data_IF_339640414420
#
_entry.id   IF_339640414420
#
_cell.length_a   1.000
_cell.length_b   1.000
_cell.length_c   1.000
_cell.angle_alpha   90.00
_cell.angle_beta   90.00
_cell.angle_gamma   90.00
#
_symmetry.space_group_name_H-M   'P 1'
#
loop_
_entity.id
_entity.type
_entity.pdbx_description
1 polymer ?
#
# COMPACT_ATOMS: atom_id res chain seq x y z
N UNK A 1 18.76 18.41 -5.62
CA UNK A 1 19.91 17.99 -5.77
C UNK A 1 21.42 18.60 -6.07
N UNK A 2 21.54 19.27 -7.09
CA UNK A 2 23.07 20.17 -6.82
C UNK A 2 23.52 20.61 -5.16
N UNK A 3 22.93 20.91 -4.48
CA UNK A 3 23.48 21.29 -2.89
C UNK A 3 23.54 20.13 -2.51
N UNK A 4 22.95 18.96 -2.19
CA UNK A 4 23.37 17.95 -1.65
C UNK A 4 24.84 17.08 -2.62
N UNK A 5 25.12 17.32 -3.85
CA UNK A 5 26.21 16.87 -4.44
C UNK A 5 27.38 17.24 -4.29
N UNK A 6 27.32 19.18 -3.60
CA UNK A 6 28.39 19.85 -3.34
C UNK A 6 28.32 19.70 -1.87
N UNK A 7 27.75 19.57 -0.78
CA UNK A 7 27.75 19.40 0.20
C UNK A 7 28.34 17.91 0.73
N UNK A 8 28.03 17.22 0.25
CA UNK A 8 27.91 16.24 0.39
C UNK A 8 26.61 15.10 0.61
N UNK A 9 26.43 14.17 0.48
CA UNK A 9 24.97 12.81 0.64
C UNK A 9 24.44 12.96 2.17
N UNK A 10 25.94 12.30 2.83
CA UNK A 10 25.84 12.04 4.55
C UNK A 10 24.83 13.18 5.20
N UNK A 11 24.98 14.49 4.68
CA UNK A 11 24.21 15.33 5.53
C UNK A 11 22.82 15.37 5.04
N UNK A 12 22.18 14.53 4.15
CA UNK A 12 20.77 15.02 3.60
C UNK A 12 20.06 13.50 3.75
N UNK A 13 19.01 12.94 3.66
CA UNK A 13 17.97 12.08 3.86
C UNK A 13 17.09 12.59 2.46
N UNK A 14 16.56 12.08 0.87
CA UNK A 14 16.34 12.81 0.18
C UNK A 14 14.94 11.81 -0.05
N UNK A 15 13.95 12.45 -0.06
CA UNK A 15 12.23 12.13 0.29
C UNK A 15 12.15 11.97 -1.01
N UNK A 16 12.04 11.14 -2.05
CA UNK A 16 11.72 10.49 -3.20
C UNK A 16 10.32 10.56 -3.62
N UNK A 17 9.60 10.65 -5.02
CA UNK A 17 8.25 10.05 -5.25
C UNK A 17 8.54 8.63 -5.96
N UNK A 18 8.17 7.92 -6.31
CA UNK A 18 8.40 6.60 -6.73
C UNK A 18 8.07 4.97 -6.77
N UNK A 19 7.56 4.86 -5.37
CA UNK A 19 7.42 3.84 -4.21
C UNK A 19 6.57 2.27 -5.27
N UNK A 20 6.15 2.71 -6.27
CA UNK A 20 5.73 1.84 -7.25
C UNK A 20 6.09 1.67 -8.26
N UNK A 21 7.25 2.15 -8.11
CA UNK A 21 8.29 2.23 -9.65
C UNK A 21 7.36 2.85 -10.72
N UNK A 22 6.70 3.69 -10.39
CA UNK A 22 5.76 4.88 -11.69
C UNK A 22 6.98 5.43 -12.76
N UNK A 23 7.06 5.22 -13.55
CA UNK A 23 7.42 5.70 -14.95
C UNK A 23 7.54 7.24 -14.41
N UNK A 24 8.74 7.22 -14.72
CA UNK A 24 8.90 8.80 -14.84
C UNK A 24 9.18 9.43 -13.13
N UNK A 25 8.95 8.90 -12.36
CA UNK A 25 9.23 9.36 -11.00
C UNK A 25 10.42 9.43 -10.45
N UNK A 26 10.72 10.39 -9.46
CA UNK A 26 12.05 10.39 -9.11
C UNK A 26 13.08 9.14 -8.77
N UNK A 27 12.16 8.08 -7.90
CA UNK A 27 13.08 7.15 -7.61
C UNK A 27 12.93 6.42 -8.79
N UNK A 28 12.54 5.97 -9.39
CA UNK A 28 12.41 5.20 -11.08
C UNK A 28 13.91 5.98 -12.04
N UNK A 29 13.43 7.37 -12.27
CA UNK A 29 14.98 8.33 -12.68
C UNK A 29 16.33 8.08 -12.18
N UNK A 30 16.10 7.66 -10.66
CA UNK A 30 17.22 7.72 -10.16
C UNK A 30 17.80 6.30 -10.85
N UNK A 31 16.95 5.43 -10.37
CA UNK A 31 17.35 4.11 -10.76
C UNK A 31 17.86 3.71 -11.83
N UNK A 32 17.56 4.30 -12.83
CA UNK A 32 17.79 4.33 -14.28
C UNK A 32 19.60 5.31 -14.85
N UNK A 33 19.76 6.04 -13.63
CA UNK A 33 20.91 6.87 -13.91
C UNK A 33 20.34 8.11 -14.91
N UNK A 34 19.20 8.44 -14.75
CA UNK A 34 18.04 9.74 -15.58
C UNK A 34 18.73 11.25 -14.57
N UNK A 35 19.41 11.24 -13.54
CA UNK A 35 19.59 12.44 -12.33
C UNK A 35 20.70 12.25 -11.98
N UNK A 36 21.21 13.37 -11.59
CA UNK A 36 22.93 13.28 -11.39
C UNK A 36 22.95 12.89 -9.46
N UNK A 37 21.80 12.32 -9.18
CA UNK A 37 21.76 11.64 -7.94
C UNK A 37 21.94 9.86 -8.22
N UNK A 38 23.07 9.55 -7.98
CA UNK A 38 23.81 8.23 -8.33
C UNK A 38 23.33 7.68 -7.06
N UNK A 39 22.74 6.40 -6.99
CA UNK A 39 23.20 4.83 -5.85
C UNK A 39 24.53 4.55 -5.73
N UNK A 40 25.35 4.71 -4.87
CA UNK A 40 26.37 4.06 -4.33
C UNK A 40 26.60 3.05 -3.81
N UNK A 41 27.20 2.02 -3.80
CA UNK A 41 27.67 1.04 -2.78
C UNK A 41 27.22 1.24 -1.41
N UNK A 42 26.29 0.94 -0.77
CA UNK A 42 26.47 0.95 0.54
C UNK A 42 24.87 2.31 1.01
N UNK A 43 25.02 2.91 0.07
CA UNK A 43 23.10 3.73 0.15
C UNK A 43 22.23 2.55 0.61
N UNK A 44 21.36 4.06 1.50
CA UNK A 44 20.23 2.74 1.91
C UNK A 44 18.54 3.58 1.70
N UNK A 45 18.44 2.51 0.81
CA UNK A 45 17.14 3.20 0.45
C UNK A 45 15.80 2.41 0.93
N UNK A 46 15.05 3.39 2.03
CA UNK A 46 14.00 3.07 2.51
C UNK A 46 12.69 3.27 1.35
N UNK A 47 11.71 2.35 1.33
CA UNK A 47 10.47 2.49 0.73
C UNK A 47 9.34 1.98 2.33
N UNK A 48 9.30 3.17 2.39
CA UNK A 48 8.22 3.27 3.26
C UNK A 48 7.00 3.33 3.28
N UNK A 49 6.38 2.41 2.04
CA UNK A 49 5.08 2.27 1.10
C UNK A 49 5.28 0.56 1.14
N UNK A 50 3.90 -0.05 1.14
CA UNK A 50 3.81 -1.37 0.23
C UNK A 50 3.40 -1.02 -0.67
N UNK A 51 3.49 -2.09 -1.32
CA UNK A 51 2.99 -2.59 -3.11
C UNK A 51 1.97 -2.57 -3.15
N UNK A 52 1.07 -1.69 -3.88
CA UNK A 52 -0.14 -2.14 -4.38
C UNK A 52 -0.33 -3.33 -5.20
N UNK A 53 -0.93 -4.14 -5.11
CA UNK A 53 -1.32 -6.09 -5.07
C UNK A 53 -1.83 -5.67 -6.65
N UNK A 54 -0.95 -4.86 -8.05
CA UNK A 54 -1.48 -5.14 -9.52
C UNK A 54 -0.19 -5.42 -10.34
N UNK A 55 -0.41 -6.50 -10.67
CA UNK A 55 1.21 -7.00 -12.00
C UNK A 55 1.70 -5.84 -11.99
N UNK A 56 1.12 -4.99 -12.70
CA UNK A 56 2.26 -3.46 -13.37
C UNK A 56 2.89 -3.40 -11.67
N UNK A 57 2.29 -2.93 -10.80
CA UNK A 57 3.33 -2.72 -9.60
C UNK A 57 4.35 -2.91 -9.09
N UNK A 58 4.22 -4.50 -9.22
CA UNK A 58 4.82 -5.01 -8.71
C UNK A 58 6.04 -5.54 -9.58
N UNK A 59 5.89 -5.57 -11.27
CA UNK A 59 6.67 -5.77 -11.84
C UNK A 59 7.72 -4.68 -12.03
N UNK A 60 6.89 -3.12 -12.05
CA UNK A 60 7.31 -1.59 -11.95
C UNK A 60 8.62 -1.74 -10.41
N UNK A 61 7.71 -1.97 -9.32
CA UNK A 61 9.00 -1.88 -8.06
C UNK A 61 9.61 -3.09 -8.52
N UNK A 62 9.86 -4.48 -8.71
CA UNK A 62 10.83 -5.24 -8.98
C UNK A 62 11.92 -4.60 -9.70
N UNK A 63 11.68 -3.77 -10.97
CA UNK A 63 12.67 -3.32 -11.78
C UNK A 63 13.42 -2.18 -11.08
N UNK A 64 12.52 -1.11 -10.45
CA UNK A 64 13.53 -0.58 -9.85
C UNK A 64 14.27 -0.96 -8.60
N UNK A 65 13.69 -1.94 -8.21
CA UNK A 65 14.94 -2.58 -7.01
C UNK A 65 16.09 -3.03 -7.47
N UNK A 66 15.68 -3.82 -8.85
CA UNK A 66 16.64 -4.55 -9.36
C UNK A 66 17.61 -3.73 -9.52
N UNK A 67 17.47 -2.83 -10.01
CA UNK A 67 18.36 -1.42 -10.80
C UNK A 67 19.45 -0.98 -9.40
N UNK A 68 18.65 -0.33 -8.91
CA UNK A 68 19.18 0.00 -7.04
C UNK A 68 19.91 -0.73 -6.49
N UNK A 69 19.55 -1.99 -6.11
CA UNK A 69 20.91 -3.38 -5.91
C UNK A 69 21.99 -3.61 -6.33
N UNK A 70 21.58 -3.45 -7.97
CA UNK A 70 23.11 -3.64 -8.76
C UNK A 70 23.83 -2.35 -8.81
N UNK A 71 23.38 -1.59 -8.26
CA UNK A 71 24.33 -0.48 -8.15
C UNK A 71 25.08 -0.74 -6.35
N UNK A 72 24.46 -1.42 -5.62
CA UNK A 72 25.18 -1.40 -4.41
C UNK A 72 24.51 -0.82 -3.48
N UNK A 73 22.70 -0.53 -3.72
CA UNK A 73 21.78 0.05 -2.72
C UNK A 73 21.39 -1.12 -1.76
N UNK A 74 21.04 -0.81 -0.28
CA UNK A 74 21.01 -1.55 0.94
C UNK A 74 19.07 -1.39 0.15
N UNK A 75 18.37 -2.43 0.11
CA UNK A 75 16.68 -1.99 0.59
C UNK A 75 15.93 -2.56 1.89
N UNK A 76 15.44 -1.55 2.36
CA UNK A 76 14.41 -1.68 3.20
C UNK A 76 13.17 -1.92 2.96
N UNK A 77 12.33 -2.09 3.23
CA UNK A 77 10.99 -2.61 2.63
C UNK A 77 10.07 -2.97 3.67
N UNK A 78 10.63 -3.19 4.72
CA UNK A 78 9.42 -3.83 5.85
C UNK A 78 9.08 -3.34 6.64
N UNK A 79 9.24 -1.89 6.32
CA UNK A 79 9.09 -0.52 7.28
C UNK A 79 7.19 0.03 7.80
N UNK A 80 6.41 -0.42 6.52
CA UNK A 80 5.46 -0.24 6.36
C UNK A 80 4.58 -1.08 7.04
N UNK A 81 3.24 -0.13 7.78
CA UNK A 81 2.09 -0.96 8.26
C UNK A 81 0.89 -0.35 7.21
N UNK A 82 -0.43 -1.37 7.44
CA UNK A 82 -1.49 -0.73 6.73
C UNK A 82 -2.28 -0.07 7.14
N UNK A 83 -2.66 0.96 6.31
CA UNK A 83 -3.27 2.07 6.99
C UNK A 83 -4.98 1.58 6.97
N UNK A 84 -5.48 0.47 6.40
CA UNK A 84 -6.51 -0.35 7.19
C UNK A 84 -6.76 -0.91 8.21
N UNK A 85 -7.45 -1.17 9.03
CA UNK A 85 -8.42 -1.48 10.26
C UNK A 85 -8.04 -3.85 9.70
N UNK A 86 -7.41 -3.73 10.36
CA UNK A 86 -7.47 -5.63 10.75
C UNK A 86 -8.51 -6.05 10.67
N UNK A 87 -8.92 -7.79 10.65
CA UNK A 87 -10.14 -8.05 10.87
C UNK A 87 -10.71 -7.99 12.84
N UNK A 88 -9.07 -8.25 13.47
CA UNK A 88 -9.69 -7.91 15.00
C UNK A 88 -10.35 -6.25 15.22
N UNK A 89 -9.52 -5.54 14.28
CA UNK A 89 -9.87 -4.17 14.51
C UNK A 89 -11.72 -3.91 13.85
N UNK A 90 -11.75 -4.62 12.69
CA UNK A 90 -13.11 -4.80 12.24
C UNK A 90 -14.31 -5.40 13.27
N UNK A 91 -13.79 -6.43 13.90
CA UNK A 91 -14.82 -7.10 14.92
C UNK A 91 -14.60 -6.39 16.18
N UNK A 92 -14.28 -5.72 16.35
CA UNK A 92 -14.64 -4.91 17.32
C UNK A 92 -15.22 -3.76 17.14
N UNK A 93 -14.62 -3.17 15.98
CA UNK A 93 -15.56 -2.13 15.24
C UNK A 93 -17.54 -2.35 15.48
N UNK A 94 -17.39 -3.58 15.01
CA UNK A 94 -18.56 -3.92 14.92
C UNK A 94 -19.62 -4.08 16.34
N UNK A 95 -18.87 -4.53 16.86
CA UNK A 95 -18.98 -4.92 18.44
C UNK A 95 -19.45 -3.57 19.20
N UNK A 96 -18.51 -2.55 19.13
CA UNK A 96 -18.88 -0.82 20.01
C UNK A 96 -19.63 -0.31 19.11
N UNK A 97 -20.38 -0.45 17.80
CA UNK A 97 -21.25 0.19 17.23
C UNK A 97 -22.47 -0.36 17.50
N UNK A 98 -22.25 -1.74 17.06
CA UNK A 98 -23.82 -2.60 17.05
C UNK A 98 -24.94 -1.99 16.35
N UNK A 99 -24.02 -2.32 14.69
CA UNK A 99 -24.85 -1.48 13.49
C UNK A 99 -26.18 -2.55 13.71
N UNK A 100 -27.86 -1.90 13.03
CA UNK A 100 -28.86 -2.30 12.42
C UNK A 100 -28.02 -2.75 11.15
N UNK A 101 -27.60 -2.69 10.33
CA UNK A 101 -27.44 -3.09 9.13
C UNK A 101 -26.06 -2.37 8.62
N UNK A 102 -24.85 -3.81 7.84
CA UNK A 102 -23.74 -3.72 7.75
C UNK A 102 -23.48 -3.64 6.04
N UNK A 103 -22.93 -2.83 5.17
CA UNK A 103 -22.93 -2.58 3.92
C UNK A 103 -21.30 -2.75 4.20
N UNK A 104 -20.21 -3.63 3.53
CA UNK A 104 -18.62 -4.14 3.47
C UNK A 104 -18.99 -3.24 1.85
N UNK A 105 -18.01 -2.40 2.39
CA UNK A 105 -17.24 -1.96 1.31
C UNK A 105 -15.53 -1.40 0.93
N UNK A 106 -15.13 -0.81 -0.15
CA UNK A 106 -13.69 -0.48 -0.31
C UNK A 106 -12.99 -1.81 -0.39
N UNK A 107 -13.57 -2.85 -0.91
CA UNK A 107 -12.18 -4.40 -1.07
C UNK A 107 -12.72 -5.28 -2.33
N UNK A 108 -12.22 -5.98 -2.72
CA UNK A 108 -12.69 -6.39 -3.68
C UNK A 108 -13.40 -7.83 -3.64
N UNK A 109 -14.26 -8.90 -3.84
CA UNK A 109 -15.50 -9.92 -3.60
C UNK A 109 -14.57 -10.79 -2.61
N UNK A 110 -13.18 -11.09 -2.44
CA UNK A 110 -12.78 -11.88 -1.69
C UNK A 110 -12.34 -11.23 -0.28
N UNK A 111 -12.16 -9.93 0.22
CA UNK A 111 -12.09 -9.16 1.07
C UNK A 111 -13.77 -8.97 2.09
N UNK A 112 -14.58 -8.75 0.98
CA UNK A 112 -15.87 -8.69 0.89
C UNK A 112 -16.83 -10.25 1.79
N UNK A 113 -16.16 -11.21 1.33
CA UNK A 113 -16.62 -12.45 2.14
C UNK A 113 -15.72 -12.85 3.05
N UNK A 114 -14.70 -12.71 3.52
CA UNK A 114 -14.02 -12.85 4.71
C UNK A 114 -14.73 -11.38 5.75
N UNK A 115 -15.26 -10.71 5.09
CA UNK A 115 -15.51 -9.42 6.08
C UNK A 115 -16.95 -10.22 6.48
N UNK A 116 -17.56 -10.67 5.66
CA UNK A 116 -18.89 -11.38 5.59
C UNK A 116 -18.87 -12.55 7.29
N UNK A 117 -17.85 -13.85 6.66
CA UNK A 117 -17.57 -14.16 7.73
C UNK A 117 -17.31 -13.93 9.11
N UNK A 118 -16.65 -13.23 9.11
CA UNK A 118 -16.44 -12.30 10.00
C UNK A 118 -17.55 -11.69 10.97
N UNK A 119 -18.30 -10.87 10.24
CA UNK A 119 -19.82 -9.96 10.88
C UNK A 119 -20.72 -11.05 11.46
N UNK A 120 -20.50 -12.17 10.53
CA UNK A 120 -21.38 -13.54 10.76
C UNK A 120 -21.02 -14.03 12.48
N UNK A 121 -19.65 -13.75 13.11
CA UNK A 121 -19.36 -14.18 14.14
C UNK A 121 -20.07 -13.02 15.38
N UNK A 122 -20.18 -12.06 15.03
CA UNK A 122 -20.96 -11.11 15.79
C UNK A 122 -22.25 -10.84 15.52
N UNK A 123 -22.95 -11.94 14.84
CA UNK A 123 -23.90 -12.35 14.97
C UNK A 123 -24.84 -11.64 13.74
N UNK A 124 -24.48 -11.29 12.76
CA UNK A 124 -25.41 -10.88 11.42
C UNK A 124 -25.45 -11.74 10.60
N UNK A 125 -26.04 -11.72 9.87
CA UNK A 125 -26.56 -12.63 8.53
C UNK A 125 -26.88 -11.67 7.13
N UNK A 126 -26.39 -12.72 6.39
CA UNK A 126 -26.38 -12.52 4.49
C UNK A 126 -28.27 -11.82 4.31
N UNK A 127 -27.94 -10.94 3.68
CA UNK A 127 -29.28 -10.70 3.29
C UNK A 127 -31.03 -10.13 4.45
N UNK A 128 -30.38 -10.05 5.64
CA UNK A 128 -30.60 -9.82 6.56
C UNK A 128 -30.25 -8.32 7.18
N UNK A 129 -29.57 -8.53 7.42
CA UNK A 129 -28.91 -7.39 8.57
C UNK A 129 -27.07 -7.04 8.08
N UNK A 130 -26.88 -8.08 7.28
CA UNK A 130 -25.26 -7.70 6.70
C UNK A 130 -26.03 -7.71 4.78
N UNK A 131 -25.32 -6.64 4.21
CA UNK A 131 -25.57 -6.77 2.76
C UNK A 131 -24.51 -6.75 1.64
N UNK A 132 -24.06 -7.75 0.88
CA UNK A 132 -23.17 -7.49 -0.26
C UNK A 132 -23.63 -6.77 -1.35
N UNK A 133 -23.22 -5.62 -1.62
CA UNK A 133 -23.66 -4.43 -2.89
C UNK A 133 -22.41 -4.63 -3.70
N UNK A 134 -23.03 -4.38 -4.93
CA UNK A 134 -22.22 -4.30 -6.45
C UNK A 134 -22.08 -2.62 -6.19
N UNK A 135 -20.98 -2.32 -7.15
CA UNK A 135 -21.58 -0.61 -7.63
C UNK A 135 -22.11 -0.39 -8.70
N UNK A 136 -23.21 0.73 -8.74
CA UNK A 136 -24.50 1.01 -8.80
C UNK A 136 -25.82 0.07 -8.54
N UNK A 137 -25.38 -0.76 -7.59
CA UNK A 137 -26.57 -1.82 -7.18
C UNK A 137 -26.99 -0.65 -5.86
N UNK A 138 -29.08 -0.65 -6.03
CA UNK A 138 -29.44 -0.05 -5.12
C UNK A 138 -29.64 -1.58 -4.01
N UNK A 139 -30.01 -0.52 -2.92
CA UNK A 139 -30.23 -1.15 -1.40
C UNK A 139 -31.42 -0.53 -0.85
N UNK A 140 -32.56 -0.95 -0.98
CA UNK A 140 -33.98 -0.44 -0.26
C UNK A 140 -33.67 -1.51 1.73
N UNK A 141 -33.54 0.06 2.68
CA UNK A 141 -33.92 -0.69 3.83
C UNK A 141 -34.73 -0.07 4.35
N UNK A 142 -35.96 -1.28 4.88
CA UNK A 142 -37.07 -0.77 5.39
C UNK A 142 -37.35 -0.21 6.80
#
# INVERSE_FOLDING_TARGET
>A
MKRMMTEGKEKYLPIMTGHQGEPGAILSRVANGETDYLVESGDKIIFSAGIIPQPLNESNRHTVVTKLKMRGGRIYDNVHVSGHACREDHWELLRMINPEHVIPSHGNLVSHGNYLIMAEETGYSLGSNIHLVRNGQELLID
#
